data_IF_600200586259
#
_entry.id   IF_600200586259
#
_cell.length_a   1.000
_cell.length_b   1.000
_cell.length_c   1.000
_cell.angle_alpha   90.00
_cell.angle_beta   90.00
_cell.angle_gamma   90.00
#
_symmetry.space_group_name_H-M   'P 1'
#
loop_
_entity.id
_entity.type
_entity.pdbx_description
1 polymer ?
#
# COMPACT_ATOMS: atom_id res chain seq x y z
N UNK A 1 -8.70 -5.29 10.32
CA UNK A 1 -7.70 -4.44 9.00
C UNK A 1 -8.93 -4.10 8.63
N UNK A 2 -8.74 -2.70 7.92
CA UNK A 2 -9.81 -1.59 7.49
C UNK A 2 -9.84 -1.93 5.97
N UNK A 3 -11.06 -1.45 5.29
CA UNK A 3 -10.91 -1.29 3.80
C UNK A 3 -9.74 -0.71 3.22
N UNK A 4 -9.27 0.43 3.65
CA UNK A 4 -8.97 1.73 2.72
C UNK A 4 -6.52 0.33 2.58
N UNK A 5 -6.71 0.05 4.15
CA UNK A 5 -5.59 -1.03 4.17
C UNK A 5 -5.48 -2.13 2.97
N UNK A 6 -6.61 -3.11 2.75
CA UNK A 6 -6.53 -3.06 1.59
C UNK A 6 -7.15 -2.97 0.57
N UNK A 7 -7.44 -1.81 0.34
CA UNK A 7 -6.84 -1.12 -1.11
C UNK A 7 -5.84 -0.34 -1.70
N UNK A 8 -5.20 0.18 -0.53
CA UNK A 8 -3.61 0.19 -0.55
C UNK A 8 -2.86 -1.24 -1.17
N UNK A 9 -3.32 -2.67 0.02
CA UNK A 9 -2.21 -3.55 -0.95
C UNK A 9 -2.90 -4.01 -2.16
N UNK A 10 -3.51 -3.84 -2.66
CA UNK A 10 -4.49 -4.09 -3.31
C UNK A 10 -4.13 -3.38 -4.90
N UNK A 11 -3.40 -2.14 -4.51
CA UNK A 11 -3.04 -0.90 -5.31
C UNK A 11 -1.46 -1.37 -6.04
N UNK A 12 -1.01 -1.82 -4.11
CA UNK A 12 0.89 -2.17 -4.81
C UNK A 12 0.64 -3.28 -5.05
N UNK A 13 0.35 -4.21 -5.33
CA UNK A 13 0.23 -5.72 -5.19
C UNK A 13 -0.18 -6.20 -6.74
N UNK A 14 -1.11 -4.94 -7.44
CA UNK A 14 -0.97 -5.12 -8.87
C UNK A 14 0.05 -3.92 -9.77
N UNK A 15 0.26 -2.82 -9.15
CA UNK A 15 1.08 -2.33 -9.91
C UNK A 15 2.81 -2.51 -9.85
N UNK A 16 3.48 -3.15 -8.41
CA UNK A 16 4.76 -3.57 -8.70
C UNK A 16 5.43 -2.72 -7.97
N UNK A 17 4.81 -1.05 -7.46
CA UNK A 17 5.42 0.02 -7.76
C UNK A 17 4.45 0.97 -7.03
N UNK A 18 5.25 1.41 -6.17
CA UNK A 18 4.65 2.20 -5.13
C UNK A 18 4.43 3.53 -5.63
N UNK A 19 5.29 3.99 -6.43
CA UNK A 19 4.76 5.03 -7.03
C UNK A 19 3.46 5.35 -8.26
N UNK A 20 3.39 4.05 -8.64
CA UNK A 20 2.40 4.11 -9.90
C UNK A 20 1.07 4.04 -8.88
N UNK A 21 1.53 3.28 -8.19
CA UNK A 21 0.20 2.97 -7.06
C UNK A 21 -0.37 4.17 -5.97
N UNK A 22 0.40 4.61 -5.68
CA UNK A 22 0.36 6.47 -5.50
C UNK A 22 -0.51 6.99 -6.17
N UNK A 23 0.13 7.19 -7.45
CA UNK A 23 -0.84 7.77 -8.38
C UNK A 23 -2.03 7.31 -9.00
N UNK A 24 -2.16 6.66 -9.26
CA UNK A 24 -3.56 5.49 -9.41
C UNK A 24 -4.49 5.47 -7.92
N UNK A 25 -4.39 5.89 -6.66
CA UNK A 25 -4.88 5.70 -5.93
C UNK A 25 -5.00 7.90 -5.40
N UNK A 26 -4.27 8.74 -6.29
CA UNK A 26 -4.51 10.04 -5.89
C UNK A 26 -3.99 10.41 -4.56
N UNK A 27 -2.40 9.80 -4.63
CA UNK A 27 -1.79 10.55 -3.27
C UNK A 27 -0.10 10.65 -3.22
N UNK A 28 0.36 10.80 -2.39
CA UNK A 28 1.52 10.76 -2.42
C UNK A 28 2.46 9.42 -2.00
N UNK A 29 3.37 9.34 -2.73
CA UNK A 29 4.22 7.94 -2.35
C UNK A 29 4.46 8.04 -0.95
N UNK A 30 5.11 9.06 -0.49
CA UNK A 30 5.88 8.76 1.08
C UNK A 30 4.22 8.83 1.68
N UNK A 31 3.07 9.14 1.48
CA UNK A 31 1.93 8.83 1.95
C UNK A 31 1.41 7.62 1.97
N UNK A 32 1.51 7.12 1.24
CA UNK A 32 0.92 5.71 0.81
C UNK A 32 2.08 4.72 1.56
N UNK A 33 3.09 4.76 0.94
CA UNK A 33 4.36 4.18 2.33
C UNK A 33 4.23 3.56 3.78
N UNK A 34 3.62 5.23 4.26
CA UNK A 34 2.82 5.27 5.73
C UNK A 34 2.10 4.51 5.93
N UNK A 35 0.75 4.64 5.04
CA UNK A 35 -0.66 3.85 5.12
C UNK A 35 0.29 2.62 5.22
N UNK A 36 0.85 1.99 4.53
CA UNK A 36 1.38 0.43 4.11
C UNK A 36 2.08 0.08 5.29
N UNK A 37 3.16 0.85 6.03
CA UNK A 37 3.78 0.19 6.70
C UNK A 37 2.85 -0.29 8.23
N UNK A 38 1.68 0.67 8.39
CA UNK A 38 0.61 0.01 9.50
C UNK A 38 0.12 -1.05 9.08
N UNK A 39 0.10 -1.82 7.24
CA UNK A 39 -0.40 -3.15 7.55
C UNK A 39 0.62 -4.42 7.41
N UNK A 40 2.07 -4.33 7.52
CA UNK A 40 2.62 -5.02 7.52
C UNK A 40 3.20 -5.46 9.21
N UNK A 41 2.30 -4.98 10.06
CA UNK A 41 2.24 -5.04 11.47
C UNK A 41 1.21 -6.26 11.65
N UNK A 42 0.43 -6.83 10.49
CA UNK A 42 -0.02 -8.11 10.15
C UNK A 42 0.73 -9.07 9.70
N UNK A 43 0.89 -10.33 9.85
CA UNK A 43 2.18 -11.01 10.64
C UNK A 43 1.89 -11.90 8.83
N UNK A 44 0.60 -11.70 8.39
CA UNK A 44 0.68 -11.95 6.53
C UNK A 44 0.94 -11.03 5.36
N UNK A 45 1.00 -9.84 5.83
CA UNK A 45 1.46 -9.06 4.39
C UNK A 45 2.95 -8.58 4.68
N UNK A 46 3.93 -9.02 3.59
CA UNK A 46 5.17 -9.01 3.21
C UNK A 46 4.74 -8.39 1.78
N UNK A 47 4.45 -7.18 2.22
CA UNK A 47 4.01 -6.34 0.31
C UNK A 47 5.90 -5.83 0.16
N UNK A 48 6.23 -6.80 -0.71
CA UNK A 48 7.77 -6.41 -1.15
C UNK A 48 7.75 -4.61 -1.41
N UNK A 49 8.81 -3.83 -0.56
CA UNK A 49 9.20 -2.63 -0.36
C UNK A 49 10.67 -3.16 -1.05
#
# INVERSE_FOLDING_TARGET
>A
MELRALNDFLAIAREENITRAAEQLHVTPPMLSRQSADLEEVPEVQAVL
#
